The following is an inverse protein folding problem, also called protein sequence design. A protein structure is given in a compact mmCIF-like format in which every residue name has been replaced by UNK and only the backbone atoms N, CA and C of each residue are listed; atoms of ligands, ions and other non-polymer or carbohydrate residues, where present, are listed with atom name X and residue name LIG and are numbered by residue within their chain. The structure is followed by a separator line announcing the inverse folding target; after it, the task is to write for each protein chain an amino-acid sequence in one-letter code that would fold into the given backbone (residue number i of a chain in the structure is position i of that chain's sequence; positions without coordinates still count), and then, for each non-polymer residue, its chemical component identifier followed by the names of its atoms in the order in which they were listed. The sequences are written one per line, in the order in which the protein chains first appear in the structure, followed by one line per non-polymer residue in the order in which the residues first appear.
data_IF_737437140426
#
_entry.id   IF_737437140426
#
_cell.length_a   1.000
_cell.length_b   1.000
_cell.length_c   1.000
_cell.angle_alpha   90.00
_cell.angle_beta   90.00
_cell.angle_gamma   90.00
#
_symmetry.space_group_name_H-M   'P 1'
#
loop_
_entity.id
_entity.type
_entity.pdbx_description
1 polymer ?
#
# COMPACT_ATOMS: atom_id res chain seq x y z
N UNK A 1 -4.35 16.62 -0.41
CA UNK A 1 -5.95 15.95 -0.59
C UNK A 1 -6.29 15.83 0.68
N UNK A 2 -7.55 16.08 1.38
CA UNK A 2 -7.73 15.64 2.98
C UNK A 2 -8.91 14.17 2.23
N UNK A 3 -8.44 13.22 3.51
CA UNK A 3 -9.89 12.05 3.54
C UNK A 3 -11.46 12.57 2.94
N UNK A 4 -11.84 13.93 3.17
CA UNK A 4 -13.46 14.49 3.22
C UNK A 4 -13.59 14.42 1.83
N UNK A 5 -12.47 14.66 0.75
CA UNK A 5 -12.48 14.64 -0.74
C UNK A 5 -12.74 12.89 -1.22
N UNK A 6 -11.90 12.06 -0.49
CA UNK A 6 -12.26 10.74 -1.05
C UNK A 6 -14.19 10.40 -0.58
N UNK A 7 -14.01 11.00 0.69
CA UNK A 7 -15.33 10.15 1.27
C UNK A 7 -16.49 10.98 0.34
N UNK A 8 -16.61 12.19 0.23
CA UNK A 8 -17.38 12.68 -1.27
C UNK A 8 -17.36 11.35 -2.20
N UNK A 9 -16.27 11.28 -2.78
CA UNK A 9 -16.10 10.85 -4.29
C UNK A 9 -16.59 9.30 -4.06
N UNK A 10 -16.28 8.79 -3.04
CA UNK A 10 -16.53 7.07 -2.69
C UNK A 10 -16.67 6.90 -1.14
N UNK A 11 -18.37 7.03 -1.37
CA UNK A 11 -18.40 6.78 0.50
C UNK A 11 -18.01 5.53 0.88
N UNK A 12 -17.70 5.61 2.39
CA UNK A 12 -16.86 4.78 2.79
C UNK A 12 -18.22 3.83 3.38
N UNK A 13 -17.97 2.45 3.86
CA UNK A 13 -18.87 1.78 4.59
C UNK A 13 -19.29 2.14 5.83
N UNK A 14 -20.60 1.69 5.41
CA UNK A 14 -21.33 1.74 7.36
C UNK A 14 -20.28 1.27 8.33
N UNK A 15 -19.87 -0.06 8.15
CA UNK A 15 -19.52 -0.68 9.33
C UNK A 15 -17.50 -0.89 8.45
N UNK A 16 -16.65 -0.43 8.58
CA UNK A 16 -15.27 -1.11 8.14
C UNK A 16 -15.10 -2.44 8.17
N UNK A 17 -14.58 -3.02 7.22
CA UNK A 17 -13.91 -4.72 7.66
C UNK A 17 -12.77 -4.48 8.35
N UNK A 18 -12.58 -4.98 9.29
CA UNK A 18 -11.02 -5.09 9.89
C UNK A 18 -10.33 -3.76 9.68
N UNK A 19 -11.01 -2.39 10.29
CA UNK A 19 -9.85 -1.58 9.95
C UNK A 19 -8.64 -1.58 11.34
N UNK A 20 -7.28 -0.74 10.80
CA UNK A 20 -6.26 -0.73 11.71
C UNK A 20 -6.60 0.73 12.79
N UNK A 21 -6.75 -0.08 13.86
CA UNK A 21 -7.16 0.97 15.28
C UNK A 21 -6.13 0.71 16.19
N UNK A 22 -5.21 0.44 15.85
CA UNK A 22 -3.44 0.07 16.66
C UNK A 22 -2.81 1.34 16.48
N UNK A 23 -2.35 1.36 17.79
CA UNK A 23 -0.92 2.69 17.68
C UNK A 23 0.00 2.55 16.39
N UNK A 24 0.31 3.90 15.95
CA UNK A 24 1.31 4.16 14.77
C UNK A 24 2.50 4.04 15.12
N UNK A 25 2.71 4.59 16.36
CA UNK A 25 4.35 4.63 16.66
C UNK A 25 4.99 3.25 15.99
N UNK A 26 4.32 2.09 16.89
CA UNK A 26 5.47 0.91 16.78
C UNK A 26 5.71 0.62 15.19
N UNK A 27 4.35 0.72 14.21
CA UNK A 27 4.72 0.38 13.00
C UNK A 27 5.61 1.32 12.46
N UNK A 28 5.47 2.53 12.45
CA UNK A 28 6.65 3.67 11.79
C UNK A 28 7.57 3.66 12.35
N UNK A 29 7.99 3.21 13.55
CA UNK A 29 9.78 2.49 14.35
C UNK A 29 9.93 1.28 13.26
N UNK A 30 8.92 1.00 13.20
CA UNK A 30 9.59 -0.56 12.50
C UNK A 30 9.94 -0.23 11.36
N UNK A 31 8.74 0.68 10.28
CA UNK A 31 9.43 1.08 9.03
C UNK A 31 10.45 1.97 9.04
N UNK A 32 10.65 2.70 9.68
CA UNK A 32 11.85 3.42 10.12
C UNK A 32 11.46 5.09 8.77
N UNK A 33 9.90 5.40 9.18
CA UNK A 33 9.26 6.30 8.44
C UNK A 33 8.09 6.86 9.21
N UNK A 34 7.51 7.81 9.39
CA UNK A 34 6.30 7.96 9.60
C UNK A 34 5.10 7.81 7.91
N UNK A 35 4.11 7.60 8.62
CA UNK A 35 3.17 7.43 7.57
C UNK A 35 2.56 8.45 7.41
N UNK A 36 1.93 8.92 6.04
CA UNK A 36 0.75 9.97 5.46
C UNK A 36 -0.36 10.14 6.31
N UNK A 37 -0.96 11.11 7.07
CA UNK A 37 -1.84 11.24 8.30
C UNK A 37 -3.36 10.72 6.74
N UNK A 38 -2.99 11.19 5.69
CA UNK A 38 -4.35 10.92 4.64
C UNK A 38 -4.66 9.02 4.75
N UNK A 39 -3.35 8.36 4.68
CA UNK A 39 -3.67 6.80 4.62
C UNK A 39 -3.89 6.57 5.97
N UNK A 40 -3.83 7.17 7.36
CA UNK A 40 -3.91 6.48 8.02
C UNK A 40 -5.77 6.97 8.77
N UNK A 41 -6.18 8.01 8.14
CA UNK A 41 -7.29 8.26 8.44
C UNK A 41 -8.22 7.24 7.18
N UNK A 42 -7.16 6.85 5.87
CA UNK A 42 -8.33 5.89 5.07
C UNK A 42 -8.42 4.67 5.50
N UNK A 43 -7.65 4.15 5.98
CA UNK A 43 -7.55 2.68 6.82
C UNK A 43 -8.39 3.00 8.22
N UNK A 44 -8.27 3.51 8.72
CA UNK A 44 -9.77 3.79 9.70
C UNK A 44 -10.73 3.77 9.32
N UNK A 45 -11.12 4.40 8.13
CA UNK A 45 -12.55 5.00 7.43
C UNK A 45 -12.93 3.89 6.58
N UNK A 46 -12.44 3.12 6.10
CA UNK A 46 -12.14 2.41 4.88
C UNK A 46 -12.13 0.72 5.68
N UNK A 47 -11.45 0.55 6.33
CA UNK A 47 -10.83 -0.55 6.72
C UNK A 47 -10.26 -1.57 5.24
N UNK A 48 -10.31 -2.83 5.31
CA UNK A 48 -9.77 -3.68 4.08
C UNK A 48 -11.34 -3.80 3.14
N UNK A 49 -10.96 -4.20 2.25
CA UNK A 49 -11.96 -3.93 1.19
C UNK A 49 -11.22 -3.79 -0.48
N UNK A 50 -12.12 -3.91 -1.59
CA UNK A 50 -11.68 -3.27 -3.00
C UNK A 50 -12.39 -2.43 -3.66
N UNK A 51 -11.13 -1.54 -4.00
CA UNK A 51 -11.56 -0.13 -4.96
C UNK A 51 -11.50 -0.41 -6.42
N UNK A 52 -12.59 -0.11 -6.89
CA UNK A 52 -13.06 -0.28 -8.15
C UNK A 52 -12.63 -1.81 -8.70
N UNK A 53 -13.47 -2.79 -7.48
CA UNK A 53 -12.96 -4.17 -8.05
C UNK A 53 -12.36 -5.22 -7.75
N UNK A 54 -10.69 -4.25 -8.24
CA UNK A 54 -9.77 -4.79 -8.43
C UNK A 54 -8.49 -4.04 -7.52
N UNK A 55 -8.54 -3.01 -6.84
CA UNK A 55 -7.68 -2.36 -6.04
C UNK A 55 -7.82 -2.77 -4.46
N UNK A 56 -6.95 -3.45 -4.05
CA UNK A 56 -6.64 -3.38 -2.74
C UNK A 56 -5.57 -2.58 -1.97
N UNK A 57 -5.46 -1.72 -1.74
CA UNK A 57 -5.18 -0.93 -0.32
C UNK A 57 -4.24 -1.68 0.58
N UNK A 58 -2.99 -1.85 0.73
CA UNK A 58 -2.44 -2.36 2.16
C UNK A 58 -2.53 -1.88 3.58
N UNK A 59 -3.82 -3.19 4.00
CA UNK A 59 -3.79 -2.34 5.90
C UNK A 59 -2.66 -3.04 6.87
N UNK A 60 -2.10 -2.26 7.79
CA UNK A 60 -1.63 -2.77 8.72
C UNK A 60 -1.68 -3.77 9.52
N UNK A 61 -1.28 -5.26 10.04
CA UNK A 61 -1.61 -5.99 10.96
C UNK A 61 -2.93 -6.70 10.36
N UNK A 62 -3.58 -6.56 9.01
CA UNK A 62 -4.63 -6.94 9.07
C UNK A 62 -4.37 -8.73 8.87
N UNK A 63 -5.71 -9.35 9.00
CA UNK A 63 -5.43 -10.72 9.54
C UNK A 63 -5.30 -11.19 7.93
N UNK A 64 -5.60 -10.53 6.64
CA UNK A 64 -5.54 -11.28 5.19
C UNK A 64 -4.20 -10.86 4.79
N UNK A 65 -3.37 -11.97 5.06
CA UNK A 65 -1.83 -11.77 4.55
C UNK A 65 -1.65 -11.41 2.92
N UNK A 66 -1.86 -11.22 2.12
CA UNK A 66 -2.23 -10.90 0.87
C UNK A 66 -2.23 -9.38 0.21
N UNK A 67 -3.22 -8.99 1.49
CA UNK A 67 -3.48 -7.35 1.56
C UNK A 67 -2.88 -6.83 2.84
N UNK A 68 -1.91 -7.64 3.90
CA UNK A 68 -1.24 -7.19 5.27
C UNK A 68 0.23 -6.21 4.43
N UNK A 69 0.23 -4.90 5.06
CA UNK A 69 0.72 -4.09 4.89
C UNK A 69 2.62 -4.54 4.79
N UNK A 70 2.85 -5.38 5.97
CA UNK A 70 3.99 -5.57 6.37
C UNK A 70 4.71 -6.39 5.52
N UNK A 71 3.90 -7.50 5.07
CA UNK A 71 4.26 -9.17 4.25
C UNK A 71 4.60 -8.39 2.93
N UNK A 72 3.21 -7.26 2.50
CA UNK A 72 3.65 -6.86 1.24
C UNK A 72 4.67 -6.22 0.62
N UNK A 73 5.27 -5.35 1.31
CA UNK A 73 6.99 -4.85 1.48
C UNK A 73 7.60 -6.15 0.80
N UNK A 74 7.63 -6.74 1.43
CA UNK A 74 8.74 -7.65 1.06
C UNK A 74 8.34 -8.29 -0.28
N UNK A 75 7.18 -8.89 -0.39
CA UNK A 75 6.60 -9.26 -1.76
C UNK A 75 6.82 -8.97 -2.46
N UNK A 76 6.78 -7.68 -2.17
CA UNK A 76 6.83 -6.86 -3.49
C UNK A 76 7.87 -6.35 -4.30
N UNK A 77 9.06 -5.41 -2.99
CA UNK A 77 10.51 -5.53 -3.33
C UNK A 77 11.10 -6.49 -3.79
N UNK A 78 11.05 -7.72 -2.43
CA UNK A 78 12.03 -8.68 -3.26
C UNK A 78 12.54 -9.33 -4.86
N UNK A 79 11.25 -9.55 -5.18
CA UNK A 79 11.13 -9.65 -6.63
C UNK A 79 11.83 -8.63 -7.82
N UNK A 80 11.90 -7.16 -7.16
CA UNK A 80 12.30 -6.11 -8.01
C UNK A 80 13.53 -5.63 -7.77
N UNK A 81 14.20 -6.20 -6.51
CA UNK A 81 15.48 -5.87 -5.64
C UNK A 81 16.90 -5.63 -7.34
N UNK A 82 16.57 -6.41 -8.06
CA UNK A 82 17.88 -6.44 -9.37
C UNK A 82 17.33 -5.95 -10.66
N UNK A 83 16.21 -5.17 -10.44
CA UNK A 83 15.29 -4.47 -11.78
C UNK A 83 15.79 -3.62 -11.81
N UNK A 84 16.74 -3.46 -12.95
CA UNK A 84 17.55 -2.01 -13.39
C UNK A 84 16.42 -1.05 -14.10
N UNK A 85 15.11 -1.39 -14.76
CA UNK A 85 14.18 -1.12 -15.15
C UNK A 85 13.80 0.31 -14.29
N UNK A 86 13.49 0.03 -12.95
CA UNK A 86 13.05 1.25 -12.29
C UNK A 86 13.75 2.85 -12.19
N UNK A 87 13.15 3.43 -12.57
CA UNK A 87 13.49 4.91 -12.42
C UNK A 87 14.02 5.34 -10.82
N UNK A 88 13.31 4.70 -9.30
CA UNK A 88 13.74 4.89 -8.36
C UNK A 88 14.10 3.45 -7.64
N UNK A 89 14.94 3.76 -6.35
CA UNK A 89 15.59 2.47 -5.55
C UNK A 89 14.18 2.38 -5.17
N UNK A 90 14.34 1.14 -4.23
CA UNK A 90 13.20 0.56 -3.54
C UNK A 90 13.35 1.13 -2.03
N UNK A 91 12.51 1.16 -1.13
CA UNK A 91 12.61 0.92 0.12
C UNK A 91 13.00 0.31 0.88
N UNK A 92 14.26 0.46 1.59
CA UNK A 92 14.07 1.75 2.94
C UNK A 92 15.32 2.44 2.20
N UNK A 93 15.81 2.59 1.09
CA UNK A 93 16.74 3.78 0.14
C UNK A 93 15.95 4.92 0.29
N UNK A 94 16.71 5.81 0.40
CA UNK A 94 16.10 7.42 0.21
C UNK A 94 15.65 7.60 -1.22
N UNK A 95 14.41 8.72 -1.13
CA UNK A 95 13.59 8.35 -2.60
C UNK A 95 13.34 7.26 -2.41
N UNK A 96 12.86 6.12 -1.97
CA UNK A 96 12.95 4.65 -2.44
C UNK A 96 11.47 4.61 -2.69
N UNK A 97 10.85 3.73 -3.28
CA UNK A 97 9.26 2.90 -3.41
C UNK A 97 8.91 1.92 -2.42
N UNK A 98 8.06 2.48 -1.55
CA UNK A 98 7.22 1.66 -0.74
C UNK A 98 6.05 1.34 -1.37
N UNK A 99 5.64 0.06 -1.35
CA UNK A 99 4.00 -0.60 -1.69
C UNK A 99 3.20 -0.48 -0.95
N UNK A 100 2.14 0.48 -1.49
CA UNK A 100 0.87 0.91 -0.50
C UNK A 100 -0.65 0.04 -1.09
N UNK A 101 -0.15 -0.18 -2.22
CA UNK A 101 -1.35 -0.97 -2.80
C UNK A 101 -0.95 -1.63 -3.92
N UNK A 102 -1.85 -2.24 -4.71
CA UNK A 102 -2.31 -3.89 -5.83
C UNK A 102 -3.44 -4.46 -6.42
N UNK A 103 -3.45 -4.15 -7.74
CA UNK A 103 -4.58 -4.83 -8.30
C UNK A 103 -4.24 -6.16 -8.43
N UNK A 104 -5.53 -6.73 -8.46
CA UNK A 104 -5.72 -8.37 -8.56
C UNK A 104 -4.91 -8.70 -10.25
N UNK A 105 -4.72 -7.72 -10.97
CA UNK A 105 -3.87 -8.31 -12.14
C UNK A 105 -2.79 -8.04 -12.07
N UNK A 106 -1.62 -7.73 -10.50
CA UNK A 106 -0.85 -7.51 -10.13
C UNK A 106 0.02 -6.12 -10.24
N UNK A 107 -0.58 -5.00 -11.05
CA UNK A 107 0.07 -3.71 -11.22
C UNK A 107 0.36 -3.23 -9.60
N UNK A 108 1.12 -2.70 -9.36
CA UNK A 108 1.35 -2.11 -8.10
C UNK A 108 1.57 -0.15 -8.20
N UNK A 109 0.84 0.10 -6.55
CA UNK A 109 1.21 1.49 -6.19
C UNK A 109 1.81 1.66 -5.14
N UNK A 110 2.76 2.44 -5.41
CA UNK A 110 3.53 2.86 -4.57
C UNK A 110 3.81 4.46 -4.30
N UNK A 111 4.18 4.60 -2.54
CA UNK A 111 4.43 5.96 -2.49
C UNK A 111 6.15 6.11 -2.87
N UNK A 112 6.68 6.92 -3.00
CA UNK A 112 7.51 7.58 -3.13
C UNK A 112 8.43 8.12 -2.28
N UNK A 113 8.94 7.69 -0.88
CA UNK A 113 9.00 8.13 0.18
C UNK A 113 10.77 9.13 -0.06
N UNK A 114 9.99 10.19 -0.13
CA UNK A 114 10.89 11.32 -0.24
C UNK A 114 10.80 12.54 0.76
N UNK A 115 11.09 13.37 1.78
CA UNK A 115 11.10 13.79 2.56
C UNK A 115 10.08 13.80 3.70
N UNK A 116 9.10 14.84 4.08
CA UNK A 116 8.06 14.23 4.85
C UNK A 116 6.79 13.52 4.60
N UNK A 117 6.03 12.60 4.95
CA UNK A 117 5.19 11.89 4.88
C UNK A 117 3.92 13.15 4.15
N UNK A 118 3.79 13.80 4.11
CA UNK A 118 2.52 14.70 3.46
C UNK A 118 2.96 15.27 2.00
N UNK A 119 4.47 14.80 1.52
CA UNK A 119 4.73 15.50 0.22
C UNK A 119 5.28 14.14 -0.63
N UNK A 120 4.48 12.71 0.20
CA UNK A 120 4.94 11.86 -0.73
C UNK A 120 3.92 11.69 -1.97
N UNK A 121 4.33 11.08 -2.98
CA UNK A 121 3.87 10.88 -4.30
C UNK A 121 3.46 9.46 -4.83
N UNK A 122 2.54 9.45 -5.69
CA UNK A 122 1.65 8.29 -6.01
C UNK A 122 2.98 7.87 -7.24
N UNK A 123 3.66 6.61 -7.06
CA UNK A 123 3.72 5.82 -8.49
C UNK A 123 3.47 4.66 -8.94
N UNK A 124 2.99 4.36 -10.25
CA UNK A 124 2.40 2.99 -10.37
C UNK A 124 3.30 2.44 -11.27
N UNK A 125 3.71 1.44 -11.14
CA UNK A 125 4.21 -0.09 -11.91
C UNK A 125 3.25 -1.11 -12.91
N UNK A 126 3.45 -1.04 -13.63
CA UNK A 126 2.57 -2.45 -14.16
C UNK A 126 3.42 -3.46 -13.45
N UNK A 127 2.50 -4.71 -13.70
CA UNK A 127 3.36 -6.05 -13.36
C UNK A 127 4.77 -6.66 -14.10
N UNK A 128 4.57 -6.42 -15.33
CA UNK A 128 5.68 -6.35 -15.99
C UNK A 128 6.63 -5.19 -16.10
N UNK A 129 6.68 -4.33 -15.41
CA UNK A 129 7.65 -3.58 -15.85
C UNK A 129 7.80 -2.39 -16.99
N UNK A 130 6.52 -2.17 -17.75
CA UNK A 130 6.49 -2.08 -18.97
C UNK A 130 5.98 -0.92 -19.16
N UNK A 131 4.80 -0.65 -18.12
CA UNK A 131 4.69 0.88 -18.14
C UNK A 131 4.41 0.99 -16.72
N UNK A 132 4.87 2.69 -16.46
CA UNK A 132 5.16 3.33 -15.41
C UNK A 132 4.79 4.89 -15.40
N UNK A 133 4.54 5.16 -14.09
CA UNK A 133 3.37 6.31 -14.23
C UNK A 133 4.07 6.86 -13.04
N UNK A 134 4.30 8.12 -12.63
CA UNK A 134 4.78 9.40 -11.39
C UNK A 134 2.96 10.30 -11.25
N UNK A 135 2.77 10.33 -10.39
CA UNK A 135 1.69 11.43 -10.25
C UNK A 135 1.39 12.07 -9.13
N UNK A 136 1.81 13.36 -9.37
CA UNK A 136 1.45 14.28 -8.46
C UNK A 136 0.71 14.50 -7.24
N UNK A 137 0.02 13.50 -6.82
CA UNK A 137 -1.21 13.36 -5.70
C UNK A 137 -0.64 12.38 -4.68
N UNK A 138 -1.26 12.57 -3.54
CA UNK A 138 -1.41 11.56 -2.44
C UNK A 138 -2.35 10.21 -2.54
N UNK A 139 -1.91 9.62 -1.83
CA UNK A 139 -3.09 8.31 -2.28
C UNK A 139 -4.28 8.76 -1.78
N UNK A 140 -4.87 9.64 -1.12
CA UNK A 140 -6.05 9.63 -0.99
C UNK A 140 -6.86 10.39 -2.39
N UNK A 141 -5.91 11.59 -2.75
CA UNK A 141 -5.97 12.31 -4.52
C UNK A 141 -6.56 11.35 -5.49
N UNK A 142 -5.15 10.18 -5.11
CA UNK A 142 -5.36 9.35 -6.34
C UNK A 142 -6.51 8.77 -6.40
N UNK A 143 -7.12 7.91 -5.51
CA UNK A 143 -8.33 7.32 -5.82
C UNK A 143 -9.57 8.17 -5.91
N UNK A 144 -9.58 9.24 -4.88
CA UNK A 144 -10.70 10.04 -5.11
C UNK A 144 -10.44 11.14 -7.07
N UNK A 145 -9.19 10.91 -7.55
CA UNK A 145 -9.12 11.06 -9.14
C UNK A 145 -9.61 10.30 -9.85
N UNK A 146 -9.31 8.95 -9.56
CA UNK A 146 -9.61 7.52 -10.26
C UNK A 146 -11.71 7.79 -10.35
N UNK A 147 -11.95 8.14 -9.20
CA UNK A 147 -13.45 7.80 -8.75
C UNK A 147 -14.15 8.42 -9.71
N UNK A 148 -13.49 9.82 -9.92
CA UNK A 148 -13.83 11.29 -10.40
C UNK A 148 -13.29 11.46 -11.77
N UNK A 149 -12.91 10.27 -12.84
CA UNK A 149 -12.45 10.32 -13.92
C UNK A 149 -11.03 11.43 -14.31
N UNK A 150 -10.95 12.41 -13.08
CA UNK A 150 -9.44 13.08 -13.13
C UNK A 150 -8.61 12.68 -13.30
N UNK A 151 -8.31 11.42 -12.93
CA UNK A 151 -6.93 10.79 -12.90
C UNK A 151 -7.31 9.25 -13.88
N UNK A 152 -7.31 9.33 -15.08
CA UNK A 152 -6.97 7.85 -15.90
C UNK A 152 -5.52 7.50 -16.66
N UNK A 153 -5.10 7.08 -15.45
CA UNK A 153 -3.51 6.18 -15.44
C UNK A 153 -3.72 5.50 -16.78
N UNK A 154 -2.90 5.83 -17.70
CA UNK A 154 -2.58 4.87 -19.02
C UNK A 154 -2.17 3.52 -19.13
N UNK A 155 -2.70 2.65 -19.37
CA UNK A 155 -2.16 1.28 -19.59
C UNK A 155 -2.20 0.38 -18.27
N UNK A 156 -2.83 1.46 -17.05
CA UNK A 156 -3.01 0.97 -15.21
C UNK A 156 -4.76 0.41 -15.39
N UNK A 157 -4.46 -0.65 -14.40
CA UNK A 157 -6.09 -0.68 -13.55
C UNK A 157 -7.17 -1.19 -14.46
N UNK A 158 -7.05 -0.61 -15.90
CA UNK A 158 -8.23 -0.66 -16.46
C UNK A 158 -9.90 -0.43 -16.25
N UNK A 159 -9.84 0.71 -15.26
CA UNK A 159 -11.06 1.13 -14.65
C UNK A 159 -12.16 0.85 -15.82
N UNK A 160 -13.74 0.70 -15.79
CA UNK A 160 -14.53 0.78 -16.13
C UNK A 160 -15.53 1.09 -15.33
N UNK A 161 -16.76 2.44 -16.02
CA UNK A 161 -17.69 3.04 -15.49
C UNK A 161 -18.33 2.59 -14.69
N UNK A 162 -18.93 1.22 -14.85
CA UNK A 162 -19.85 0.37 -13.54
C UNK A 162 -19.27 0.48 -12.87
N UNK A 163 -17.73 0.02 -12.69
CA UNK A 163 -17.17 -0.73 -11.49
C UNK A 163 -17.48 -0.37 -10.12
N UNK A 164 -17.83 -1.31 -9.22
CA UNK A 164 -18.04 -0.49 -7.99
C UNK A 164 -16.74 0.22 -7.50
N UNK A 165 -17.39 1.24 -6.66
CA UNK A 165 -16.36 2.10 -6.26
C UNK A 165 -15.45 1.61 -4.88
N UNK A 166 -15.97 1.01 -4.40
CA UNK A 166 -15.70 0.03 -2.80
C UNK A 166 -16.47 -0.90 -2.71
N UNK A 167 -16.17 -1.91 -2.28
CA UNK A 167 -16.45 -3.12 -1.56
C UNK A 167 -15.58 -3.20 -0.55
N UNK A 168 -16.89 -3.12 0.70
CA UNK A 168 -15.94 -3.63 2.06
C UNK A 168 -15.49 -5.70 1.81
N UNK A 169 -14.46 -5.88 2.23
CA UNK A 169 -13.73 -7.22 2.62
C UNK A 169 -15.03 -7.97 2.89
N UNK A 170 -15.74 -8.93 3.08
CA UNK A 170 -16.67 -9.85 3.41
C UNK A 170 -16.07 -11.29 3.77
N UNK A 171 -16.41 -11.60 5.51
CA UNK A 171 -15.68 -13.02 5.62
C UNK A 171 -16.55 -14.16 4.87
N UNK A 172 -17.32 -14.00 4.54
CA UNK A 172 -18.56 -14.72 3.81
C UNK A 172 -17.62 -15.82 3.01
N UNK A 173 -17.13 -16.90 2.94
CA UNK A 173 -16.73 -17.45 2.29
C UNK A 173 -15.40 -18.31 2.15
N UNK A 174 -14.58 -17.81 3.86
CA UNK A 174 -13.31 -18.09 4.08
C UNK A 174 -13.76 -19.19 5.08
N UNK A 175 -12.54 -20.82 5.22
CA UNK A 175 -12.44 -21.62 6.17
C UNK A 175 -12.47 -20.90 7.50
N UNK A 176 -12.67 -21.05 8.23
CA UNK A 176 -11.98 -21.11 9.66
C UNK A 176 -10.49 -20.82 9.46
N UNK A 177 -9.99 -19.57 9.92
CA UNK A 177 -8.43 -19.54 9.90
C UNK A 177 -7.82 -21.05 10.54
N UNK A 178 -7.07 -21.68 9.36
CA UNK A 178 -6.23 -23.22 10.11
C UNK A 178 -5.31 -22.27 11.48
N UNK A 179 -5.02 -23.36 12.12
CA UNK A 179 -4.78 -22.59 13.70
C UNK A 179 -3.52 -21.28 13.28
N UNK A 180 -3.69 -20.59 14.47
CA UNK A 180 -3.26 -19.47 14.96
C UNK A 180 -1.41 -20.31 15.13
N UNK A 181 -1.00 -20.13 14.07
CA UNK A 181 0.53 -20.48 14.19
C UNK A 181 1.05 -18.54 14.40
N UNK A 182 1.43 -19.08 16.17
CA UNK A 182 2.33 -17.82 16.57
C UNK A 182 3.40 -17.21 15.73
N UNK A 183 2.91 -16.56 14.74
CA UNK A 183 3.71 -16.15 13.93
C UNK A 183 5.33 -14.92 14.26
N UNK A 184 4.73 -14.63 15.57
CA UNK A 184 5.92 -14.11 16.24
C UNK A 184 7.09 -14.99 16.95
N UNK A 185 6.88 -16.48 16.53
CA UNK A 185 7.59 -17.44 16.99
C UNK A 185 8.37 -18.19 15.54
N UNK A 186 7.81 -18.15 14.47
CA UNK A 186 8.41 -18.76 13.59
C UNK A 186 9.48 -17.54 12.96
N UNK A 187 10.71 -18.19 12.96
CA UNK A 187 11.92 -17.78 13.10
C UNK A 187 12.30 -16.75 12.03
N UNK A 188 11.74 -16.44 11.37
CA UNK A 188 12.19 -15.92 10.32
C UNK A 188 11.96 -14.56 9.63
N UNK A 189 11.07 -14.12 10.20
CA UNK A 189 10.64 -12.33 9.88
C UNK A 189 9.53 -11.68 11.29
N UNK A 190 9.80 -12.10 12.69
CA UNK A 190 9.93 -10.74 13.64
C UNK A 190 9.92 -9.70 13.41
N UNK A 191 9.71 -8.82 14.21
CA UNK A 191 9.85 -7.14 14.44
C UNK A 191 11.15 -6.80 14.46
N UNK A 192 12.62 -7.39 14.81
CA UNK A 192 13.79 -6.99 14.72
C UNK A 192 14.23 -7.56 12.53
N UNK A 193 13.36 -8.03 12.20
CA UNK A 193 13.77 -8.39 10.54
C UNK A 193 13.67 -6.96 9.37
N UNK A 194 12.15 -6.53 9.71
CA UNK A 194 12.26 -5.18 9.25
C UNK A 194 13.10 -4.00 9.50
N UNK A 195 13.37 -3.68 11.00
CA UNK A 195 14.36 -2.79 11.28
C UNK A 195 15.63 -3.23 10.92
N UNK A 196 15.93 -4.36 10.90
CA UNK A 196 17.11 -4.72 10.30
C UNK A 196 17.39 -4.65 8.83
N UNK A 197 16.60 -4.71 7.87
CA UNK A 197 16.37 -4.08 6.46
C UNK A 197 16.51 -2.63 6.20
N UNK A 198 15.62 -1.82 7.53
CA UNK A 198 16.37 -0.81 7.14
C UNK A 198 17.32 0.10 7.79
N UNK A 199 17.64 -0.46 8.80
CA UNK A 199 19.33 -0.46 9.48
C UNK A 199 20.08 -0.39 8.23
N UNK A 200 20.15 -1.83 7.52
CA UNK A 200 20.90 -2.33 6.32
C UNK A 200 21.02 -1.44 5.48
N UNK A 201 19.56 -1.24 4.81
CA UNK A 201 19.48 -0.27 3.52
C UNK A 201 20.51 1.18 4.10
N UNK A 202 19.87 1.82 4.92
CA UNK A 202 20.69 3.10 5.20
C UNK A 202 22.13 3.40 5.57
N UNK A 203 22.99 1.74 5.57
CA UNK A 203 24.42 1.73 5.54
C UNK A 203 24.91 2.03 4.55
N UNK A 204 24.17 1.63 3.14
CA UNK A 204 24.54 1.31 2.10
C UNK A 204 24.59 2.42 1.28
N UNK A 205 25.98 2.51 0.78
CA UNK A 205 26.14 4.18 -0.16
C UNK A 205 25.02 4.25 -1.31
N UNK A 206 24.58 5.57 -1.53
CA UNK A 206 24.00 5.42 -2.97
C UNK A 206 24.86 4.82 -4.08
N UNK A 207 24.64 4.37 -4.75
CA UNK A 207 24.38 3.87 -6.50
C UNK A 207 25.21 4.92 -6.65
N UNK A 208 26.44 5.41 -7.01
CA UNK A 208 27.02 5.97 -7.96
C UNK A 208 26.66 6.47 -9.39
#
# INVERSE_FOLDING_TARGET
MTIEALIKAIPPPVLPAAPFEGPWEPLEYQLGTALPEDYKALVRRYGHGTFFEILHIHVPRSRVSHVRFETSIREICEPLREADELPYPLWPQAGGLLPVGRSEVGDTVFWIVDGPPSTWRIFLCDRDLMAMQTLDCDLTGFLAGLATGHIQPKDFLNLMPEDALFEPWNRRGEAPPEAIEDWTQSGGYGQTTLRSLTLKAQLKPPKS
#
